data_IF_617049188008
#
_entry.id   IF_617049188008
#
_cell.length_a   1.000
_cell.length_b   1.000
_cell.length_c   1.000
_cell.angle_alpha   90.00
_cell.angle_beta   90.00
_cell.angle_gamma   90.00
#
_symmetry.space_group_name_H-M   'P 1'
#
loop_
_entity.id
_entity.type
_entity.pdbx_description
1 polymer ?
#
# COMPACT_ATOMS: atom_id res chain seq x y z
N UNK A 1 6.05 -12.97 5.13
CA UNK A 1 5.35 -13.61 5.80
C UNK A 1 4.02 -12.50 6.10
N UNK A 2 2.63 -12.52 5.80
CA UNK A 2 2.00 -11.33 5.67
C UNK A 2 1.12 -11.26 6.88
N UNK A 3 1.00 -12.66 7.75
CA UNK A 3 0.16 -12.92 8.94
C UNK A 3 1.29 -12.98 10.70
N UNK A 4 2.24 -12.91 10.39
CA UNK A 4 2.95 -12.52 11.26
C UNK A 4 2.46 -13.30 12.83
N UNK A 5 2.12 -14.54 12.68
CA UNK A 5 1.11 -15.53 13.25
C UNK A 5 2.48 -15.98 14.41
N UNK A 6 3.66 -15.83 14.40
CA UNK A 6 4.07 -15.79 15.84
C UNK A 6 4.64 -15.10 16.76
N UNK A 7 3.37 -15.29 17.74
CA UNK A 7 3.40 -14.25 19.04
C UNK A 7 4.28 -14.98 19.70
N UNK A 8 5.29 -13.52 20.71
CA UNK A 8 5.66 -13.66 22.00
C UNK A 8 7.32 -14.09 21.50
N UNK A 9 7.38 -14.73 20.08
CA UNK A 9 8.75 -15.35 19.69
C UNK A 9 9.18 -14.52 19.18
N UNK A 10 10.31 -14.06 19.59
CA UNK A 10 11.89 -12.79 19.31
C UNK A 10 12.32 -13.02 17.74
N UNK A 11 12.34 -12.52 16.81
CA UNK A 11 13.13 -12.69 15.70
C UNK A 11 14.19 -11.59 15.68
N UNK A 12 15.29 -12.42 15.24
CA UNK A 12 16.81 -11.61 14.71
C UNK A 12 16.74 -10.88 13.01
N UNK A 13 16.85 -9.74 13.05
CA UNK A 13 17.26 -9.79 11.63
C UNK A 13 18.24 -10.27 11.03
N UNK A 14 18.28 -11.16 9.99
CA UNK A 14 19.46 -11.90 9.57
C UNK A 14 19.87 -10.94 8.88
N UNK A 15 19.60 -10.64 7.54
CA UNK A 15 19.58 -9.72 6.35
C UNK A 15 18.79 -9.00 5.62
N UNK A 16 18.88 -7.56 4.88
CA UNK A 16 17.62 -7.33 3.94
C UNK A 16 18.19 -7.77 2.54
N UNK A 17 17.03 -8.10 2.00
CA UNK A 17 17.08 -8.91 0.44
C UNK A 17 16.25 -8.24 -1.02
N UNK A 18 16.89 -7.83 -1.68
CA UNK A 18 15.88 -7.14 -2.69
C UNK A 18 15.41 -7.94 -3.20
N UNK A 19 13.45 -7.72 -3.62
CA UNK A 19 12.81 -9.01 -4.27
C UNK A 19 11.93 -8.31 -5.41
N UNK A 20 12.21 -8.79 -6.60
CA UNK A 20 11.92 -8.17 -8.02
C UNK A 20 10.09 -8.08 -8.07
N UNK A 21 9.21 -9.31 -7.09
CA UNK A 21 7.95 -8.81 -6.88
C UNK A 21 7.16 -7.63 -6.37
N UNK A 22 8.27 -6.95 -5.80
CA UNK A 22 8.03 -5.83 -4.82
C UNK A 22 8.68 -4.25 -5.16
N UNK A 23 8.49 -3.39 -4.37
CA UNK A 23 8.88 -2.08 -4.77
C UNK A 23 10.18 -2.11 -3.18
N UNK A 24 9.29 -2.23 -1.97
CA UNK A 24 9.72 -2.62 -0.82
C UNK A 24 10.92 -3.20 -1.10
N UNK A 25 12.21 -3.44 -0.08
CA UNK A 25 12.93 -4.64 0.42
C UNK A 25 12.38 -5.53 1.52
N UNK A 26 12.81 -6.50 1.09
CA UNK A 26 12.19 -7.60 2.24
C UNK A 26 13.90 -7.96 3.35
N UNK A 27 13.12 -8.58 4.72
CA UNK A 27 13.80 -9.26 5.82
C UNK A 27 13.91 -10.29 5.85
N UNK A 28 14.55 -10.84 6.08
CA UNK A 28 14.80 -12.72 6.44
C UNK A 28 15.23 -12.34 8.24
N UNK A 29 14.32 -13.03 8.70
CA UNK A 29 14.48 -12.89 10.14
C UNK A 29 14.33 -14.52 10.53
N UNK A 30 15.71 -14.73 11.26
CA UNK A 30 15.88 -15.91 12.23
C UNK A 30 15.22 -15.75 13.73
N UNK A 31 14.15 -16.73 14.00
CA UNK A 31 13.29 -16.95 15.14
C UNK A 31 14.04 -17.37 15.81
N UNK A 32 13.66 -17.41 17.43
CA UNK A 32 14.53 -18.28 18.70
C UNK A 32 14.15 -19.67 18.28
N UNK A 33 13.49 -20.04 18.16
CA UNK A 33 12.83 -21.62 17.69
C UNK A 33 14.09 -22.07 16.35
N UNK A 34 14.54 -21.19 15.85
CA UNK A 34 15.37 -21.68 14.34
C UNK A 34 14.51 -21.70 13.17
N UNK A 35 13.18 -21.24 13.08
CA UNK A 35 12.87 -21.02 11.84
C UNK A 35 13.09 -19.42 11.41
N UNK A 36 13.27 -19.67 10.11
CA UNK A 36 13.12 -18.36 9.24
C UNK A 36 12.03 -18.36 8.26
N UNK A 37 11.47 -16.72 8.30
CA UNK A 37 10.34 -16.28 7.73
C UNK A 37 10.95 -14.93 6.87
N UNK A 38 10.57 -14.52 5.82
CA UNK A 38 10.45 -12.88 5.15
C UNK A 38 9.39 -12.20 5.66
N UNK A 39 9.79 -11.15 5.82
CA UNK A 39 9.22 -9.70 6.17
C UNK A 39 9.17 -8.81 4.90
N UNK A 40 8.09 -8.05 5.74
CA UNK A 40 8.79 -6.68 4.34
C UNK A 40 9.46 -6.02 5.15
N UNK A 41 10.59 -5.82 4.55
CA UNK A 41 11.75 -4.95 5.45
C UNK A 41 10.84 -3.60 6.39
N UNK A 42 10.33 -3.00 7.31
CA UNK A 42 10.05 -1.80 7.97
C UNK A 42 11.81 -0.59 7.68
N UNK A 43 11.11 0.78 7.73
CA UNK A 43 12.64 1.94 7.18
C UNK A 43 13.32 2.00 8.92
N UNK A 44 14.99 1.78 8.50
CA UNK A 44 15.16 2.03 9.55
C UNK A 44 15.96 0.75 10.33
N UNK A 45 15.14 -0.73 10.02
CA UNK A 45 15.69 -1.96 10.91
C UNK A 45 16.55 -2.12 9.65
N UNK A 46 17.83 -2.69 10.50
CA UNK A 46 19.16 -2.88 10.29
C UNK A 46 19.28 -4.50 10.83
N UNK A 47 20.58 -5.52 10.06
CA UNK A 47 20.86 -6.62 10.62
C UNK A 47 21.17 -6.49 11.92
N UNK A 48 20.91 -8.01 12.55
CA UNK A 48 21.26 -7.69 13.71
C UNK A 48 20.00 -6.88 14.68
N UNK A 49 19.50 -6.63 14.34
CA UNK A 49 18.00 -5.62 15.14
C UNK A 49 16.88 -6.96 15.66
N UNK A 50 16.07 -7.05 17.04
CA UNK A 50 15.32 -8.00 16.61
C UNK A 50 13.87 -7.35 17.10
N UNK A 51 13.40 -7.95 16.71
CA UNK A 51 11.99 -8.18 16.01
C UNK A 51 11.20 -8.69 16.60
N UNK A 52 9.45 -8.50 17.45
CA UNK A 52 8.55 -9.20 17.75
C UNK A 52 6.69 -9.06 17.15
N UNK A 53 6.20 -10.19 17.70
CA UNK A 53 4.98 -10.17 16.98
C UNK A 53 3.96 -10.08 18.30
N UNK A 54 2.80 -9.99 18.16
CA UNK A 54 1.93 -10.20 19.44
C UNK A 54 1.53 -9.21 20.58
N UNK A 55 0.49 -9.76 21.33
CA UNK A 55 -0.35 -8.73 22.23
C UNK A 55 0.43 -7.71 23.07
N UNK A 56 1.68 -8.22 23.33
CA UNK A 56 2.79 -7.84 24.46
C UNK A 56 3.92 -7.37 24.12
N UNK A 57 4.44 -7.35 22.09
CA UNK A 57 5.18 -6.90 21.52
C UNK A 57 5.72 -5.10 22.21
N UNK A 58 6.80 -4.88 22.16
CA UNK A 58 6.87 -3.75 22.77
C UNK A 58 6.81 -2.63 21.30
N UNK A 59 6.47 -1.37 21.69
CA UNK A 59 6.29 0.28 20.47
C UNK A 59 7.67 -0.11 19.93
N UNK A 60 7.79 -0.57 19.14
CA UNK A 60 9.16 -0.24 18.08
C UNK A 60 8.91 -0.43 16.55
N UNK A 61 9.23 0.29 16.00
CA UNK A 61 9.49 0.06 14.50
C UNK A 61 9.53 -1.68 14.02
N UNK A 62 8.98 -2.14 12.95
CA UNK A 62 8.91 -3.60 12.36
C UNK A 62 8.04 -4.20 13.81
N UNK A 63 7.96 -4.22 14.99
CA UNK A 63 7.22 -5.19 15.77
C UNK A 63 5.62 -4.94 15.18
N UNK A 64 5.35 -5.85 15.47
CA UNK A 64 3.71 -6.42 14.58
C UNK A 64 2.30 -6.65 15.87
N UNK A 65 1.50 -5.43 16.26
CA UNK A 65 0.44 -5.77 17.31
C UNK A 65 -1.26 -5.81 16.70
N UNK A 66 -1.69 -5.98 17.02
CA UNK A 66 -3.11 -5.50 16.99
C UNK A 66 -3.56 -4.68 17.27
N UNK A 67 -4.30 -3.20 16.26
CA UNK A 67 -4.68 -2.12 16.56
C UNK A 67 -4.86 -1.52 17.17
N UNK A 68 -5.51 -2.55 18.05
CA UNK A 68 -5.61 -2.21 19.83
C UNK A 68 -5.02 -1.77 20.75
N UNK A 69 -3.75 -2.67 20.65
CA UNK A 69 -2.83 -1.94 21.12
C UNK A 69 -1.54 -0.71 21.11
N UNK A 70 -1.72 -0.34 19.73
CA UNK A 70 -0.56 0.26 19.24
C UNK A 70 -1.27 2.07 19.39
N UNK A 71 -0.77 2.78 20.15
CA UNK A 71 -0.79 3.82 20.47
C UNK A 71 -1.36 4.91 19.42
N UNK A 72 -2.49 6.09 19.61
CA UNK A 72 -3.14 6.71 18.68
C UNK A 72 -2.20 7.74 17.94
N UNK A 73 -2.07 8.04 17.15
CA UNK A 73 -0.89 9.03 16.10
C UNK A 73 0.11 8.30 15.49
N UNK A 74 0.26 7.25 16.16
CA UNK A 74 1.62 6.32 16.02
C UNK A 74 1.68 5.85 14.12
N UNK A 75 2.39 5.95 12.90
CA UNK A 75 2.40 5.51 12.47
C UNK A 75 3.00 3.85 12.12
N UNK A 76 1.97 3.38 10.91
CA UNK A 76 1.67 1.80 10.65
C UNK A 76 1.98 1.39 9.30
N UNK A 77 2.09 0.39 9.29
CA UNK A 77 2.19 -0.34 7.73
C UNK A 77 1.87 -1.81 7.50
N UNK A 78 1.82 -2.21 6.67
CA UNK A 78 1.53 -3.66 6.41
C UNK A 78 0.02 -4.46 7.52
N UNK A 79 -1.19 -3.69 7.21
CA UNK A 79 -2.30 -3.42 8.36
C UNK A 79 -2.94 -4.43 7.21
N UNK A 80 -3.54 -5.60 7.90
CA UNK A 80 -4.89 -6.52 7.94
C UNK A 80 -6.06 -5.61 7.81
N UNK A 81 -7.07 -6.24 6.89
CA UNK A 81 -8.69 -6.01 6.85
C UNK A 81 -9.43 -6.52 7.27
N UNK A 82 -9.06 -8.04 7.75
CA UNK A 82 -9.97 -8.89 8.67
C UNK A 82 -8.37 -9.56 9.73
N UNK A 83 -9.09 -9.66 10.68
CA UNK A 83 -8.31 -10.50 11.72
C UNK A 83 -7.37 -11.60 11.21
N UNK A 84 -6.49 -12.13 10.99
CA UNK A 84 -6.08 -13.43 10.73
C UNK A 84 -5.87 -13.42 8.80
N UNK A 85 -6.14 -12.66 8.31
CA UNK A 85 -6.23 -12.90 6.61
C UNK A 85 -4.59 -12.35 6.33
N UNK A 86 -4.21 -11.94 7.48
CA UNK A 86 -2.69 -10.90 6.99
C UNK A 86 -2.64 -9.73 5.96
N UNK A 87 -1.49 -9.40 6.29
CA UNK A 87 -1.68 -7.65 5.20
C UNK A 87 -1.86 -7.60 4.34
N UNK A 88 -2.84 -6.27 3.90
CA UNK A 88 -3.39 -5.98 2.71
C UNK A 88 -2.93 -4.56 2.69
N UNK A 89 -3.11 -3.65 2.96
CA UNK A 89 -2.56 -2.27 3.08
C UNK A 89 -0.90 -1.45 3.16
N UNK A 90 -0.97 -1.08 2.74
CA UNK A 90 0.74 -0.15 3.40
C UNK A 90 1.84 -1.24 3.06
N UNK A 91 1.53 -1.77 1.92
CA UNK A 91 3.18 -2.96 1.77
C UNK A 91 3.83 -2.23 0.55
N UNK A 92 3.36 -1.59 0.14
CA UNK A 92 4.37 -0.71 -1.26
C UNK A 92 5.28 -0.26 -0.65
N UNK A 93 7.06 0.28 -0.96
CA UNK A 93 7.93 1.46 -0.58
C UNK A 93 7.72 2.42 -0.40
N UNK A 94 7.78 3.11 0.97
CA UNK A 94 7.88 4.12 1.26
C UNK A 94 6.05 4.26 1.85
N UNK A 95 5.43 3.75 2.07
CA UNK A 95 4.15 3.43 2.30
C UNK A 95 3.71 3.26 3.69
N UNK A 96 2.88 4.52 4.00
CA UNK A 96 2.43 4.45 5.73
C UNK A 96 0.96 4.85 5.97
N UNK A 97 1.21 4.67 7.09
CA UNK A 97 -0.64 5.00 7.40
C UNK A 97 -0.93 5.53 8.44
N UNK A 98 -1.24 5.86 9.62
CA UNK A 98 -1.73 6.66 10.49
C UNK A 98 -2.79 6.23 11.22
N UNK A 99 -2.60 6.28 12.46
CA UNK A 99 -3.56 5.43 13.51
C UNK A 99 -4.28 7.07 14.02
N UNK A 100 -5.42 7.23 13.57
CA UNK A 100 -6.10 8.52 14.02
C UNK A 100 -6.76 8.69 15.51
N UNK A 101 -7.96 7.36 15.99
CA UNK A 101 -8.63 6.59 16.69
C UNK A 101 -8.74 6.03 16.59
N UNK A 102 -9.30 5.07 18.02
CA UNK A 102 -9.97 4.24 18.22
C UNK A 102 -11.16 4.32 19.27
N UNK A 103 -12.59 3.57 18.44
CA UNK A 103 -13.34 3.47 19.19
C UNK A 103 -13.87 2.28 19.24
N UNK A 104 -14.32 1.86 20.24
CA UNK A 104 -14.96 0.43 20.40
C UNK A 104 -14.38 -1.22 20.07
N UNK A 105 -15.03 -1.43 18.78
CA UNK A 105 -14.35 -2.67 17.81
C UNK A 105 -13.50 -2.33 16.77
N UNK A 106 -13.52 -0.71 16.32
CA UNK A 106 -12.90 -0.08 15.62
C UNK A 106 -11.64 0.81 15.35
N UNK A 107 -10.91 0.66 15.07
CA UNK A 107 -9.87 1.61 14.82
C UNK A 107 -9.82 2.21 13.33
N UNK A 108 -9.67 3.93 13.50
CA UNK A 108 -9.97 4.81 12.02
C UNK A 108 -8.28 4.94 12.33
N UNK A 109 -8.23 4.93 10.43
CA UNK A 109 -6.72 5.24 9.87
C UNK A 109 -6.89 6.18 9.09
N UNK A 110 -5.87 7.04 8.38
CA UNK A 110 -5.97 7.85 7.84
C UNK A 110 -4.87 7.10 6.84
N UNK A 111 -5.19 6.90 5.14
CA UNK A 111 -3.90 6.00 4.25
C UNK A 111 -2.98 7.11 3.99
N UNK A 112 -2.66 7.19 3.15
CA UNK A 112 -1.50 7.78 2.10
C UNK A 112 -2.38 8.76 1.72
N UNK A 113 -3.37 8.51 0.74
CA UNK A 113 -4.48 8.97 -0.19
C UNK A 113 -5.06 10.36 0.52
N UNK A 114 -5.27 10.08 2.00
CA UNK A 114 -6.17 11.44 2.41
C UNK A 114 -7.28 10.31 2.91
N UNK A 115 -7.96 9.31 2.48
CA UNK A 115 -9.00 8.32 3.21
C UNK A 115 -9.06 8.14 4.39
N UNK A 116 -9.93 8.38 5.12
CA UNK A 116 -10.33 7.90 6.46
C UNK A 116 -11.19 6.97 6.67
N UNK A 117 -10.32 5.58 6.75
CA UNK A 117 -11.27 4.08 6.92
C UNK A 117 -11.54 3.62 8.35
N UNK A 118 -12.14 2.69 8.47
CA UNK A 118 -12.86 2.14 10.15
C UNK A 118 -12.15 0.70 9.61
N UNK A 119 -11.06 -0.22 10.61
CA UNK A 119 -10.98 -1.41 10.77
C UNK A 119 -10.92 -1.90 11.86
N UNK A 120 -11.17 -3.55 11.93
CA UNK A 120 -11.51 -3.64 13.40
C UNK A 120 -10.08 -3.62 13.95
N UNK A 121 -10.47 -3.15 15.30
CA UNK A 121 -9.44 -3.35 16.08
C UNK A 121 -8.49 -4.49 16.36
N UNK A 122 -8.88 -5.19 16.19
CA UNK A 122 -8.21 -7.17 16.43
C UNK A 122 -7.13 -7.25 15.02
N UNK A 123 -7.22 -6.03 13.92
CA UNK A 123 -6.52 -6.15 13.06
C UNK A 123 -5.18 -6.10 12.81
N UNK A 124 -3.87 -6.75 12.85
CA UNK A 124 -2.50 -6.37 13.17
C UNK A 124 -2.07 -5.24 12.45
N UNK A 125 -1.36 -4.54 12.53
CA UNK A 125 -0.20 -3.75 12.13
C UNK A 125 0.96 -3.90 12.22
N UNK A 126 2.23 -3.35 11.44
CA UNK A 126 3.16 -3.73 11.64
C UNK A 126 3.94 -1.93 11.91
N UNK A 127 4.36 -1.46 13.22
CA UNK A 127 4.81 -0.24 13.50
C UNK A 127 5.74 0.67 12.48
N UNK A 128 5.47 1.66 12.57
CA UNK A 128 6.88 2.51 11.16
C UNK A 128 6.06 2.36 9.76
N UNK A 129 6.86 2.85 9.25
CA UNK A 129 7.08 2.86 7.51
C UNK A 129 7.52 1.78 6.77
N UNK A 130 7.16 1.71 5.43
CA UNK A 130 7.85 0.85 4.47
C UNK A 130 9.74 1.41 3.85
N UNK A 131 10.15 0.84 3.87
CA UNK A 131 11.16 0.78 3.55
C UNK A 131 11.64 1.18 2.00
N UNK A 132 12.39 1.60 1.47
CA UNK A 132 12.96 2.22 0.03
C UNK A 132 11.77 3.37 -0.12
N UNK A 133 11.71 3.94 1.08
CA UNK A 133 11.11 5.23 1.00
C UNK A 133 11.32 6.51 -0.74
N UNK A 134 12.31 6.73 -1.03
CA UNK A 134 12.84 6.86 -2.63
C UNK A 134 12.45 6.47 -3.45
N UNK A 135 12.42 4.62 -3.76
CA UNK A 135 11.66 4.15 -4.91
C UNK A 135 10.63 5.33 -5.70
N UNK A 136 10.23 5.77 -5.29
CA UNK A 136 8.97 7.18 -6.35
C UNK A 136 9.89 7.95 -6.83
N UNK A 137 10.82 8.64 -6.28
CA UNK A 137 11.78 9.73 -7.03
C UNK A 137 12.72 9.14 -8.29
N UNK A 138 12.95 7.24 -8.31
CA UNK A 138 13.55 7.08 -9.54
C UNK A 138 12.88 7.41 -10.86
N UNK A 139 14.08 8.15 -12.12
CA UNK A 139 12.73 8.25 -12.90
C UNK A 139 13.59 7.20 -14.25
N UNK A 140 13.39 6.55 -15.37
CA UNK A 140 13.55 5.61 -16.13
C UNK A 140 14.59 6.43 -17.27
N UNK A 141 14.48 7.92 -17.15
CA UNK A 141 15.96 8.49 -18.63
C UNK A 141 15.36 8.48 -19.25
N UNK A 142 14.78 7.30 -20.12
CA UNK A 142 14.50 6.56 -21.64
C UNK A 142 13.65 5.49 -21.59
N UNK A 143 12.60 5.92 -23.15
CA UNK A 143 11.63 5.00 -23.16
C UNK A 143 12.19 3.43 -22.58
N UNK A 144 13.23 2.86 -23.63
CA UNK A 144 13.76 1.46 -23.56
C UNK A 144 13.64 0.74 -22.26
N UNK A 145 13.67 1.84 -20.65
CA UNK A 145 13.99 1.51 -19.43
C UNK A 145 12.30 0.90 -19.49
N UNK A 146 11.15 1.98 -19.69
CA UNK A 146 9.94 1.17 -19.32
C UNK A 146 9.59 -0.03 -20.31
N UNK A 147 10.14 -0.01 -21.58
CA UNK A 147 10.09 -1.42 -22.10
C UNK A 147 10.53 -2.75 -21.54
N UNK A 148 11.95 -2.67 -20.99
CA UNK A 148 12.74 -3.97 -20.01
C UNK A 148 11.61 -4.28 -19.24
N UNK A 149 10.83 -2.94 -18.44
CA UNK A 149 9.60 -3.34 -17.79
C UNK A 149 8.62 -4.31 -17.85
N UNK A 150 8.77 -4.33 -19.19
CA UNK A 150 7.61 -5.25 -19.64
C UNK A 150 5.99 -3.68 -20.64
N UNK A 151 6.56 -2.47 -19.86
CA UNK A 151 5.42 -1.45 -19.81
C UNK A 151 5.10 -1.16 -21.78
N UNK A 152 4.78 -1.61 -23.02
CA UNK A 152 4.53 -0.96 -24.17
C UNK A 152 3.90 0.35 -23.94
N UNK A 153 4.41 0.89 -25.54
CA UNK A 153 3.72 2.34 -25.49
C UNK A 153 2.46 2.37 -25.83
N UNK A 154 1.73 3.59 -25.49
CA UNK A 154 0.45 3.57 -24.92
C UNK A 154 0.43 5.16 -26.41
N UNK A 155 -0.71 4.63 -26.83
CA UNK A 155 -1.54 5.92 -28.10
C UNK A 155 -2.25 6.60 -27.32
N UNK A 156 -2.67 7.53 -27.48
CA UNK A 156 -3.45 8.82 -26.87
C UNK A 156 -4.60 8.46 -27.76
N UNK A 157 -5.67 8.37 -27.10
CA UNK A 157 -7.24 8.63 -27.66
C UNK A 157 -7.32 9.39 -28.77
N UNK A 158 -7.04 10.87 -28.30
CA UNK A 158 -6.97 12.02 -29.65
C UNK A 158 -6.30 11.14 -30.84
N UNK A 159 -5.34 10.72 -31.08
CA UNK A 159 -4.35 10.13 -31.68
C UNK A 159 -4.98 8.98 -32.86
N UNK A 160 -6.10 8.38 -32.38
CA UNK A 160 -6.52 7.18 -32.98
C UNK A 160 -7.97 8.06 -33.97
N UNK A 161 -8.57 6.75 -34.67
CA UNK A 161 -9.64 7.06 -35.58
C UNK A 161 -10.89 7.31 -34.62
N UNK A 162 -12.09 7.50 -35.34
CA UNK A 162 -13.70 7.62 -34.46
C UNK A 162 -13.96 6.28 -33.64
N UNK A 163 -13.38 5.44 -35.02
CA UNK A 163 -13.75 4.17 -34.61
C UNK A 163 -12.99 2.90 -33.48
N UNK A 164 -11.37 3.50 -33.29
CA UNK A 164 -11.21 3.42 -32.35
C UNK A 164 -11.17 3.64 -30.75
N UNK A 165 -11.34 5.05 -30.60
CA UNK A 165 -11.81 5.75 -29.54
C UNK A 165 -13.22 6.93 -29.47
N UNK A 166 -13.48 7.19 -28.55
CA UNK A 166 -14.50 8.69 -28.81
C UNK A 166 -14.10 9.86 -28.86
N UNK A 167 -12.67 10.23 -28.76
CA UNK A 167 -11.94 11.17 -28.99
C UNK A 167 -10.96 10.99 -30.10
N UNK A 168 -11.37 9.93 -30.91
CA UNK A 168 -10.47 9.78 -32.21
C UNK A 168 -11.08 11.12 -33.29
N UNK A 169 -10.68 11.12 -34.61
CA UNK A 169 -10.78 11.43 -35.68
C UNK A 169 -10.26 13.15 -35.98
N UNK A 170 -10.46 13.49 -36.65
CA UNK A 170 -9.98 15.32 -37.03
C UNK A 170 -8.89 15.23 -38.12
N UNK A 171 -8.66 16.86 -38.46
CA UNK A 171 -7.46 17.03 -39.48
C UNK A 171 -6.71 17.80 -38.27
N UNK A 172 -5.22 17.01 -38.32
CA UNK A 172 -4.00 17.41 -37.73
C UNK A 172 -3.94 17.48 -36.99
N UNK A 173 -3.67 18.55 -35.51
CA UNK A 173 -3.79 18.55 -34.40
C UNK A 173 -4.94 18.92 -33.70
N UNK A 174 -5.89 18.29 -33.83
CA UNK A 174 -7.57 18.43 -33.15
C UNK A 174 -7.36 18.18 -31.56
N UNK A 175 -8.45 18.84 -30.98
CA UNK A 175 -8.64 18.28 -29.02
C UNK A 175 -9.62 17.21 -29.40
N UNK A 176 -9.75 17.16 -28.15
CA UNK A 176 -10.68 15.84 -27.57
C UNK A 176 -12.21 15.66 -28.10
N UNK A 177 -12.49 16.89 -28.76
CA UNK A 177 -14.06 17.59 -28.66
C UNK A 177 -15.04 17.39 -27.87
N UNK A 178 -14.97 17.05 -26.79
CA UNK A 178 -15.82 16.05 -25.63
C UNK A 178 -15.19 16.64 -24.34
N UNK A 179 -16.00 16.07 -23.08
CA UNK A 179 -15.68 16.00 -21.85
C UNK A 179 -14.47 15.01 -22.01
N UNK A 180 -13.47 14.62 -21.22
CA UNK A 180 -12.86 13.24 -21.06
C UNK A 180 -13.17 12.22 -21.09
N UNK A 181 -13.33 11.09 -21.87
CA UNK A 181 -13.57 9.79 -21.53
C UNK A 181 -12.75 8.77 -21.63
N UNK A 182 -13.53 7.43 -21.61
CA UNK A 182 -12.16 6.22 -21.82
C UNK A 182 -12.88 5.60 -23.24
N UNK A 183 -11.94 4.85 -23.60
CA UNK A 183 -12.39 4.25 -25.04
C UNK A 183 -13.82 3.72 -25.14
N UNK A 184 -14.34 2.88 -24.09
CA UNK A 184 -15.35 2.96 -23.73
C UNK A 184 -16.56 3.63 -22.92
N UNK A 185 -16.32 4.80 -23.43
CA UNK A 185 -17.42 5.99 -22.88
C UNK A 185 -17.62 6.92 -21.63
N UNK A 186 -16.86 6.02 -20.84
CA UNK A 186 -17.14 6.27 -19.21
C UNK A 186 -16.32 7.73 -19.00
N UNK A 187 -16.99 8.62 -18.70
CA UNK A 187 -16.10 9.37 -18.07
C UNK A 187 -14.84 9.70 -17.17
N UNK A 188 -13.58 10.04 -17.23
CA UNK A 188 -12.47 9.96 -16.64
C UNK A 188 -11.85 10.99 -15.53
N UNK A 189 -12.61 12.22 -15.64
CA UNK A 189 -12.64 13.42 -14.50
C UNK A 189 -14.05 13.41 -13.80
N UNK A 190 -13.85 13.23 -12.42
CA UNK A 190 -15.18 13.59 -11.75
C UNK A 190 -15.96 12.60 -11.29
N UNK A 191 -15.93 11.15 -12.15
CA UNK A 191 -16.86 10.02 -12.14
C UNK A 191 -16.81 9.29 -10.86
N UNK A 192 -17.75 8.92 -10.15
CA UNK A 192 -17.13 8.10 -8.97
C UNK A 192 -17.60 6.65 -9.68
N UNK A 193 -16.59 6.02 -9.89
CA UNK A 193 -16.21 4.67 -10.06
C UNK A 193 -16.52 3.62 -9.52
N UNK A 194 -16.24 3.43 -7.86
CA UNK A 194 -16.76 2.78 -6.98
C UNK A 194 -18.16 2.58 -6.81
N UNK A 195 -18.68 1.44 -6.65
CA UNK A 195 -19.83 0.64 -6.25
C UNK A 195 -19.73 -0.58 -5.81
N UNK A 196 -19.25 -0.85 -4.60
CA UNK A 196 -18.93 -1.37 -3.62
C UNK A 196 -19.59 -1.38 -2.18
N UNK A 197 -21.18 -1.45 -2.12
CA UNK A 197 -21.73 -0.53 -1.17
C UNK A 197 -21.14 -1.57 0.02
N UNK A 198 -20.87 -2.77 -0.21
CA UNK A 198 -20.49 -3.32 1.55
C UNK A 198 -19.56 -3.33 2.26
N UNK A 199 -18.62 -2.58 1.65
CA UNK A 199 -17.34 -1.87 2.59
C UNK A 199 -17.29 -0.13 2.35
N UNK A 200 -18.43 0.39 1.91
CA UNK A 200 -18.76 1.71 1.40
C UNK A 200 -18.96 2.34 3.38
N UNK A 201 -19.63 1.60 3.99
CA UNK A 201 -20.00 2.15 5.32
C UNK A 201 -18.77 2.29 6.07
N UNK A 202 -17.68 1.45 5.93
CA UNK A 202 -16.06 0.99 6.78
C UNK A 202 -15.54 2.63 6.46
N UNK A 203 -15.70 3.38 5.25
CA UNK A 203 -15.12 4.76 5.05
C UNK A 203 -15.42 6.36 5.56
N UNK A 204 -14.61 6.46 6.16
CA UNK A 204 -15.25 8.12 7.06
C UNK A 204 -15.28 9.16 6.19
N UNK A 205 -14.19 9.16 5.55
CA UNK A 205 -13.65 10.36 4.68
C UNK A 205 -13.13 9.56 3.49
N UNK A 206 -13.34 10.38 2.22
CA UNK A 206 -13.16 9.95 0.73
C UNK A 206 -11.92 10.82 0.53
N UNK A 207 -10.63 10.04 -0.15
CA UNK A 207 -9.66 11.14 -0.60
C UNK A 207 -10.57 12.15 -1.49
N UNK A 208 -9.49 13.37 -1.56
CA UNK A 208 -10.46 14.49 -2.38
C UNK A 208 -11.32 15.26 -1.55
N UNK A 209 -12.26 14.76 -0.68
CA UNK A 209 -13.10 15.60 0.05
C UNK A 209 -12.08 16.76 0.68
N UNK A 210 -12.36 17.92 1.20
CA UNK A 210 -11.78 18.98 1.29
C UNK A 210 -12.91 19.02 2.63
#
# INVERSE_FOLDING_TARGET
DFKRTKDGIPATVERLEYDPNRTAHIALLLFADGERRYIIAPRGVKAGDVLQSGLTAPIKPGNCLPLRNIPVGSVVHAIELKPGKGAQLARSAGASVQLVAREGQYATVRLRSGEMRKILADCRATLGEVSNSEHSLRKLGKAGAARWRGVRPTVRGVAMNPVDHPHGGGEGRTSGGRHPVSPWGTPTKGYKTRKNKRTDKLIVRRRGKK
#
